data_IF_718873798157
#
_entry.id   IF_718873798157
#
_cell.length_a   1.000
_cell.length_b   1.000
_cell.length_c   1.000
_cell.angle_alpha   90.00
_cell.angle_beta   90.00
_cell.angle_gamma   90.00
#
_symmetry.space_group_name_H-M   'P 1'
#
loop_
_entity.id
_entity.type
_entity.pdbx_description
1 polymer ?
#
# COMPACT_ATOMS: atom_id res chain seq x y z
N UNK A 1 -20.45 47.21 -9.57
CA UNK A 1 -19.38 47.94 -9.75
C UNK A 1 -18.45 47.06 -10.99
N UNK A 2 -18.69 47.55 -12.28
CA UNK A 2 -17.81 47.12 -12.98
C UNK A 2 -16.87 47.61 -13.29
N UNK A 3 -15.71 46.89 -13.94
CA UNK A 3 -14.55 46.94 -13.95
C UNK A 3 -14.04 46.69 -15.90
N UNK A 4 -14.41 47.38 -16.54
CA UNK A 4 -14.14 46.99 -17.87
C UNK A 4 -12.94 47.02 -18.23
N UNK A 5 -12.02 46.12 -18.76
CA UNK A 5 -10.67 45.69 -18.64
C UNK A 5 -10.57 45.64 -20.61
N UNK A 6 -10.89 46.76 -21.35
CA UNK A 6 -9.93 46.46 -23.07
C UNK A 6 -8.56 46.80 -22.77
N UNK A 7 -8.15 45.83 -23.23
CA UNK A 7 -6.51 46.58 -23.66
C UNK A 7 -5.92 45.30 -24.56
N UNK A 8 -6.03 45.07 -25.84
CA UNK A 8 -5.23 45.64 -26.76
C UNK A 8 -3.63 44.28 -27.16
N UNK A 9 -4.32 43.27 -28.38
CA UNK A 9 -3.58 43.10 -29.04
C UNK A 9 -2.04 43.27 -28.88
N UNK A 10 -0.72 42.72 -28.51
CA UNK A 10 0.19 42.51 -29.20
C UNK A 10 0.77 41.75 -29.12
N UNK A 11 0.73 40.99 -30.62
CA UNK A 11 1.48 39.92 -31.07
C UNK A 11 2.96 39.93 -30.78
N UNK A 12 3.54 38.88 -29.75
CA UNK A 12 4.71 38.74 -30.09
C UNK A 12 4.75 37.22 -30.05
N UNK A 13 5.49 36.45 -31.52
CA UNK A 13 5.44 35.24 -31.95
C UNK A 13 5.60 34.40 -31.02
N UNK A 14 4.27 33.50 -30.36
CA UNK A 14 4.84 32.46 -29.78
C UNK A 14 4.41 31.32 -30.43
N UNK A 15 6.23 30.90 -31.14
CA UNK A 15 6.02 29.54 -31.58
C UNK A 15 5.41 28.51 -31.28
N UNK A 16 4.35 28.15 -32.07
CA UNK A 16 3.38 27.15 -31.94
C UNK A 16 4.44 25.74 -31.90
N UNK A 17 5.47 25.55 -31.07
CA UNK A 17 5.70 23.97 -30.73
C UNK A 17 4.27 23.34 -30.11
N UNK A 18 3.49 22.95 -31.75
CA UNK A 18 2.97 21.71 -30.98
C UNK A 18 3.67 20.80 -30.50
N UNK A 19 3.75 21.04 -29.10
CA UNK A 19 4.12 19.99 -27.95
C UNK A 19 3.11 18.86 -28.77
N UNK A 20 3.81 18.00 -29.48
CA UNK A 20 3.26 16.72 -30.25
C UNK A 20 3.34 15.63 -28.53
N UNK A 21 2.11 16.08 -28.31
CA UNK A 21 1.84 14.92 -27.59
C UNK A 21 2.27 13.22 -27.59
N UNK A 22 3.19 12.89 -27.12
CA UNK A 22 3.89 12.05 -27.74
C UNK A 22 2.92 11.02 -27.11
N UNK A 23 2.06 10.51 -28.38
CA UNK A 23 1.10 9.25 -28.04
C UNK A 23 1.32 7.90 -27.21
N UNK A 24 0.48 7.79 -26.44
CA UNK A 24 1.09 6.94 -25.41
C UNK A 24 0.77 5.47 -26.58
N UNK A 25 1.88 4.37 -25.90
CA UNK A 25 2.01 3.25 -26.59
C UNK A 25 1.22 2.41 -26.07
N UNK A 26 0.20 1.78 -27.04
CA UNK A 26 -1.05 0.81 -26.98
C UNK A 26 -0.73 -0.14 -25.66
N UNK A 27 -1.31 -0.73 -24.50
CA UNK A 27 -1.13 -1.74 -24.14
C UNK A 27 -1.15 -2.94 -24.79
N UNK A 28 0.18 -3.60 -25.30
CA UNK A 28 0.54 -4.60 -25.82
C UNK A 28 1.26 -5.60 -24.91
N UNK A 29 1.30 -6.52 -25.09
CA UNK A 29 2.20 -7.70 -24.33
C UNK A 29 3.53 -7.12 -24.23
N UNK A 30 3.74 -6.69 -25.30
CA UNK A 30 5.57 -6.20 -26.21
C UNK A 30 5.84 -5.03 -25.17
N UNK A 31 4.72 -4.12 -24.92
CA UNK A 31 5.19 -2.86 -24.45
C UNK A 31 4.89 -3.40 -22.90
N UNK A 32 4.05 -3.82 -22.38
CA UNK A 32 4.43 -4.39 -20.96
C UNK A 32 5.55 -5.20 -20.81
N UNK A 33 6.22 -5.88 -21.57
CA UNK A 33 7.59 -6.88 -21.38
C UNK A 33 9.00 -5.80 -21.40
N UNK A 34 8.76 -4.45 -22.37
CA UNK A 34 9.52 -3.55 -21.99
C UNK A 34 9.87 -2.76 -21.01
N UNK A 35 8.53 -2.20 -20.65
CA UNK A 35 8.57 -1.94 -19.23
C UNK A 35 8.77 -2.74 -18.39
N UNK A 36 8.63 -3.26 -17.89
CA UNK A 36 8.99 -5.00 -17.32
C UNK A 36 10.47 -4.50 -17.13
N UNK A 37 11.51 -5.15 -18.62
CA UNK A 37 12.65 -4.85 -18.63
C UNK A 37 13.64 -3.49 -17.78
N UNK A 38 12.10 -2.47 -18.49
CA UNK A 38 13.11 -1.13 -17.85
C UNK A 38 13.01 -0.77 -16.31
N UNK A 39 11.80 -0.73 -15.79
CA UNK A 39 11.42 -0.97 -14.68
C UNK A 39 10.80 -2.23 -13.75
N UNK A 40 10.93 -3.28 -14.45
CA UNK A 40 10.40 -4.39 -13.64
C UNK A 40 11.12 -4.68 -12.20
N UNK A 41 12.46 -3.94 -11.83
CA UNK A 41 12.59 -4.43 -10.06
C UNK A 41 11.58 -2.86 -9.46
N UNK A 42 10.82 -2.18 -9.98
CA UNK A 42 9.91 -0.95 -9.14
C UNK A 42 8.50 -1.60 -9.06
N UNK A 43 7.91 -2.40 -10.48
CA UNK A 43 7.13 -3.12 -10.49
C UNK A 43 6.69 -3.95 -9.70
N UNK A 44 7.86 -4.99 -9.56
CA UNK A 44 7.77 -6.19 -8.83
C UNK A 44 7.78 -5.63 -7.07
N UNK A 45 8.49 -4.97 -6.90
CA UNK A 45 8.59 -4.14 -5.54
C UNK A 45 7.30 -3.69 -4.72
N UNK A 46 6.18 -2.99 -5.75
CA UNK A 46 5.17 -2.69 -5.82
C UNK A 46 4.08 -3.76 -5.71
N UNK A 47 4.42 -4.69 -6.49
CA UNK A 47 3.23 -5.92 -6.21
C UNK A 47 3.75 -6.82 -4.96
N UNK A 48 4.82 -6.69 -4.32
CA UNK A 48 5.29 -7.69 -2.97
C UNK A 48 4.99 -6.80 -1.91
N UNK A 49 4.87 -5.22 -1.82
CA UNK A 49 4.71 -4.41 -0.88
C UNK A 49 2.94 -4.70 -0.64
N UNK A 50 2.28 -4.99 -1.75
CA UNK A 50 0.62 -5.20 -1.70
C UNK A 50 0.69 -6.79 -1.49
N UNK A 51 1.28 -7.71 -1.68
CA UNK A 51 1.04 -8.87 -1.26
C UNK A 51 1.16 -9.22 0.19
N UNK A 52 2.55 -8.44 0.88
CA UNK A 52 2.65 -8.32 2.53
C UNK A 52 1.72 -7.76 3.05
N UNK A 53 1.15 -6.64 2.78
CA UNK A 53 -0.05 -5.84 3.32
C UNK A 53 -1.14 -6.46 3.32
N UNK A 54 -2.22 -6.92 2.25
CA UNK A 54 -3.27 -7.70 1.98
C UNK A 54 -2.82 -9.22 2.89
N UNK A 55 -1.80 -9.66 2.98
CA UNK A 55 -1.66 -10.92 3.62
C UNK A 55 -2.03 -10.65 5.20
N UNK A 56 -1.12 -9.72 5.64
CA UNK A 56 -1.34 -8.92 7.21
C UNK A 56 -2.83 -8.72 7.46
N UNK A 57 -3.60 -8.05 6.38
CA UNK A 57 -4.85 -7.52 6.43
C UNK A 57 -5.92 -8.32 6.68
N UNK A 58 -6.10 -9.37 5.72
CA UNK A 58 -6.61 -10.67 5.00
C UNK A 58 -6.76 -12.22 6.06
N UNK A 59 -5.50 -12.26 6.52
CA UNK A 59 -4.95 -12.97 6.95
C UNK A 59 -4.98 -12.94 8.42
N UNK A 60 -3.71 -12.24 9.15
CA UNK A 60 -3.04 -12.09 10.05
C UNK A 60 -3.80 -11.61 11.31
N UNK A 61 -4.27 -10.53 10.86
CA UNK A 61 -5.02 -9.06 11.65
C UNK A 61 -6.56 -10.38 11.74
N UNK A 62 -7.19 -10.88 11.53
CA UNK A 62 -8.80 -11.03 11.67
C UNK A 62 -8.23 -12.24 12.73
N UNK A 63 -7.41 -13.26 12.91
CA UNK A 63 -7.23 -13.66 13.96
C UNK A 63 -6.23 -13.26 15.02
N UNK A 64 -5.42 -12.44 14.59
CA UNK A 64 -4.98 -11.96 16.03
C UNK A 64 -6.28 -10.69 16.73
N UNK A 65 -7.04 -10.13 16.20
CA UNK A 65 -8.29 -9.46 16.59
C UNK A 65 -8.29 -9.47 18.55
N UNK A 66 -7.62 -8.49 18.86
CA UNK A 66 -7.95 -8.58 20.57
C UNK A 66 -9.03 -7.75 20.56
N UNK A 67 -9.91 -8.82 21.52
CA UNK A 67 -11.50 -8.09 22.32
C UNK A 67 -11.54 -7.26 23.66
N UNK A 68 -10.52 -5.80 24.06
CA UNK A 68 -10.74 -5.59 25.10
C UNK A 68 -11.76 -5.93 25.88
N UNK A 69 -12.16 -6.41 27.35
CA UNK A 69 -12.96 -6.53 27.85
C UNK A 69 -13.62 -5.88 28.44
N UNK A 70 -15.12 -5.40 28.01
CA UNK A 70 -15.90 -4.38 27.90
C UNK A 70 -17.27 -4.19 27.20
N UNK A 71 -18.33 -4.24 27.39
CA UNK A 71 -19.45 -4.00 26.66
C UNK A 71 -19.44 -2.72 26.01
N UNK A 72 -18.55 -1.94 25.44
CA UNK A 72 -18.41 -0.83 24.85
C UNK A 72 -18.33 -1.52 23.40
N UNK A 73 -18.66 0.02 22.38
CA UNK A 73 -18.17 -0.30 20.97
C UNK A 73 -17.16 -0.37 20.89
N UNK A 74 -16.22 -0.41 21.23
CA UNK A 74 -14.78 -0.85 20.98
C UNK A 74 -14.68 -2.44 20.61
N UNK A 75 -15.02 -2.93 21.68
CA UNK A 75 -15.59 -4.17 21.80
C UNK A 75 -15.66 -5.11 20.33
N UNK A 76 -17.03 -4.66 20.05
CA UNK A 76 -17.77 -5.14 19.29
C UNK A 76 -16.85 -4.56 17.68
N UNK A 77 -16.37 -3.55 17.52
CA UNK A 77 -15.89 -3.02 16.20
C UNK A 77 -14.04 -3.25 16.21
N UNK A 78 -13.33 -4.18 17.20
CA UNK A 78 -12.01 -4.34 17.00
C UNK A 78 -11.78 -4.09 15.72
N UNK A 79 -11.78 -5.02 14.89
CA UNK A 79 -11.15 -5.25 13.89
C UNK A 79 -11.92 -4.20 13.15
N UNK A 80 -12.56 -3.88 13.31
CA UNK A 80 -13.18 -2.50 11.68
C UNK A 80 -11.95 -1.24 12.42
N UNK A 81 -12.04 -0.83 13.46
CA UNK A 81 -11.45 0.36 14.19
C UNK A 81 -9.63 0.09 13.50
N UNK A 82 -9.09 -1.12 13.79
CA UNK A 82 -7.80 -2.00 13.16
C UNK A 82 -7.99 -1.73 11.99
N UNK A 83 -8.95 -2.21 11.45
CA UNK A 83 -9.09 -1.44 9.69
C UNK A 83 -9.09 0.16 9.44
N UNK A 84 -9.24 0.84 9.70
CA UNK A 84 -9.65 2.37 10.27
C UNK A 84 -8.21 2.77 10.39
N UNK A 85 -8.17 2.00 11.41
CA UNK A 85 -5.97 2.69 11.42
C UNK A 85 -5.16 2.62 10.31
N UNK A 86 -5.27 1.48 9.96
CA UNK A 86 -4.96 1.00 8.51
C UNK A 86 -5.19 1.74 7.15
N UNK A 87 -6.21 2.47 7.26
CA UNK A 87 -7.09 2.89 5.97
C UNK A 87 -6.44 4.55 6.02
N UNK A 88 -6.08 4.99 7.55
CA UNK A 88 -5.64 6.47 8.21
C UNK A 88 -4.42 6.39 7.78
N UNK A 89 -3.40 5.45 8.33
CA UNK A 89 -2.64 4.66 7.47
C UNK A 89 -1.90 5.48 6.28
N UNK A 90 -2.47 4.52 5.17
CA UNK A 90 -2.66 4.76 3.94
C UNK A 90 -2.73 6.14 3.11
N UNK A 91 -3.89 6.79 3.96
CA UNK A 91 -4.47 8.38 3.64
C UNK A 91 -3.45 9.15 3.92
N UNK A 92 -2.83 9.15 5.31
CA UNK A 92 -1.63 9.90 5.40
C UNK A 92 0.00 10.04 4.91
N UNK A 93 0.39 8.81 4.25
CA UNK A 93 1.53 8.16 3.52
C UNK A 93 1.32 9.03 2.38
N UNK A 94 0.17 8.77 1.52
CA UNK A 94 -0.43 9.26 -0.04
C UNK A 94 -0.30 11.17 0.46
N UNK A 95 -1.04 11.24 1.12
CA UNK A 95 -1.04 12.93 1.48
C UNK A 95 0.13 13.46 1.48
N UNK A 96 1.26 12.71 2.69
CA UNK A 96 2.69 13.63 3.09
C UNK A 96 3.83 13.49 1.40
N UNK A 97 3.31 12.02 1.18
CA UNK A 97 4.65 12.21 -0.26
C UNK A 97 3.87 12.65 -1.30
N UNK A 98 2.94 13.05 -1.76
CA UNK A 98 1.84 13.76 -2.50
C UNK A 98 2.80 14.97 -2.57
N UNK A 99 2.82 15.99 -1.27
CA UNK A 99 3.66 16.80 -1.15
C UNK A 99 5.18 16.88 -1.21
N UNK A 100 5.65 16.17 -1.45
CA UNK A 100 7.45 15.76 -1.56
C UNK A 100 7.38 15.80 -3.54
N UNK A 101 8.38 17.01 -3.82
CA UNK A 101 8.78 17.26 -4.71
C UNK A 101 9.11 16.12 -5.71
N UNK A 102 10.26 15.31 -4.70
CA UNK A 102 11.15 14.40 -5.51
C UNK A 102 11.64 13.03 -4.76
N UNK A 103 10.64 12.51 -4.13
CA UNK A 103 11.16 11.55 -3.46
C UNK A 103 12.53 10.71 -3.45
N UNK A 104 13.57 10.45 -2.48
CA UNK A 104 14.70 9.58 -3.19
C UNK A 104 14.29 8.24 -3.39
N UNK A 105 14.82 7.21 -4.56
CA UNK A 105 14.82 6.29 -4.94
C UNK A 105 14.97 4.93 -4.07
N UNK A 106 16.08 5.16 -3.00
CA UNK A 106 16.06 4.11 -1.80
C UNK A 106 14.73 4.15 -0.98
N UNK A 107 13.48 4.94 -1.23
CA UNK A 107 12.69 5.07 -0.67
C UNK A 107 11.20 4.23 -1.01
N UNK A 108 11.97 3.18 -1.99
CA UNK A 108 10.93 2.29 -2.56
C UNK A 108 11.17 0.65 -1.75
N UNK A 109 12.69 0.63 -1.67
CA UNK A 109 13.12 -0.79 -1.23
C UNK A 109 12.42 -0.86 0.55
N UNK A 110 12.66 0.45 1.40
CA UNK A 110 12.70 0.63 2.72
C UNK A 110 11.33 -0.23 3.13
N UNK A 111 10.39 0.66 2.41
CA UNK A 111 8.51 -0.01 2.34
C UNK A 111 9.09 -1.17 2.64
N UNK A 112 9.07 -1.84 1.40
CA UNK A 112 9.12 -3.19 1.37
C UNK A 112 9.77 -4.13 2.46
N UNK A 113 10.80 -3.27 3.20
CA UNK A 113 11.50 -4.95 4.33
C UNK A 113 10.88 -4.53 4.98
N UNK A 114 10.55 -3.15 5.16
CA UNK A 114 9.61 -3.13 6.57
C UNK A 114 8.62 -3.70 6.69
N UNK A 115 7.71 -3.49 5.21
CA UNK A 115 6.37 -4.41 5.20
C UNK A 115 6.72 -5.79 5.27
N UNK A 116 7.42 -6.21 5.17
CA UNK A 116 8.09 -8.08 5.49
C UNK A 116 8.69 -8.06 6.21
N UNK A 117 9.09 -7.24 7.74
CA UNK A 117 9.47 -7.18 8.49
C UNK A 117 7.54 -7.38 9.62
N UNK A 118 6.96 -6.32 8.74
CA UNK A 118 5.98 -6.55 9.66
C UNK A 118 4.91 -7.69 9.66
N UNK A 119 4.90 -8.22 7.97
CA UNK A 119 4.57 -9.38 8.12
C UNK A 119 4.53 -11.08 8.96
N UNK A 120 6.40 -10.58 9.11
CA UNK A 120 6.63 -11.35 10.14
C UNK A 120 6.21 -11.70 10.97
N UNK A 121 6.20 -10.22 11.71
CA UNK A 121 5.84 -10.02 13.51
C UNK A 121 4.67 -10.66 12.97
N UNK A 122 3.57 -9.90 12.50
CA UNK A 122 2.48 -10.77 12.19
C UNK A 122 1.95 -12.17 12.38
N UNK A 123 2.62 -12.32 11.28
CA UNK A 123 2.87 -14.18 11.28
C UNK A 123 3.20 -14.44 12.44
N UNK A 124 3.96 -14.13 13.19
CA UNK A 124 4.18 -14.98 14.84
C UNK A 124 3.68 -14.91 15.70
N UNK A 125 2.78 -13.28 15.59
CA UNK A 125 2.03 -12.88 16.38
C UNK A 125 0.49 -13.83 16.44
N UNK A 126 0.13 -14.06 15.42
CA UNK A 126 -0.85 -14.82 14.71
C UNK A 126 -0.56 -16.46 15.13
N UNK A 127 0.72 -16.78 15.35
CA UNK A 127 0.73 -17.99 15.61
C UNK A 127 0.96 -18.48 17.78
N UNK A 128 1.38 -17.14 17.87
CA UNK A 128 2.20 -17.27 19.55
C UNK A 128 1.83 -16.83 20.43
N UNK A 129 0.79 -15.54 19.89
CA UNK A 129 -0.35 -14.72 20.69
C UNK A 129 0.54 -13.98 21.83
N UNK A 130 2.02 -13.83 21.73
CA UNK A 130 2.66 -13.53 22.23
C UNK A 130 2.80 -12.07 23.08
N UNK A 131 2.35 -11.16 22.22
CA UNK A 131 1.56 -10.09 22.33
C UNK A 131 0.73 -9.91 23.53
N UNK A 132 -0.27 -10.52 23.22
CA UNK A 132 -1.47 -10.90 24.31
C UNK A 132 -0.87 -11.38 25.60
N UNK A 133 -0.38 -12.52 25.74
CA UNK A 133 0.02 -13.04 26.78
C UNK A 133 1.19 -12.35 27.94
N UNK A 134 2.26 -12.33 26.70
CA UNK A 134 3.92 -11.54 27.06
C UNK A 134 3.92 -10.33 27.20
N UNK A 135 3.61 -8.96 26.31
CA UNK A 135 4.03 -8.27 26.64
C UNK A 135 2.76 -7.18 27.11
N UNK A 136 1.69 -7.41 27.25
CA UNK A 136 0.85 -6.24 27.84
C UNK A 136 0.13 -7.02 28.70
N UNK A 137 0.20 -6.37 30.23
CA UNK A 137 -0.90 -7.04 30.86
C UNK A 137 -2.14 -6.91 30.74
N UNK A 138 -3.23 -6.51 30.15
CA UNK A 138 -4.14 -5.70 29.82
C UNK A 138 -5.18 -5.62 28.12
N UNK A 139 -5.80 -6.27 27.65
CA UNK A 139 -6.41 -6.65 26.43
C UNK A 139 -6.31 -4.72 26.09
N UNK A 140 -6.48 -4.16 26.61
CA UNK A 140 -6.64 -2.90 25.92
C UNK A 140 -5.40 -2.18 25.48
N UNK A 141 -4.20 -2.72 26.28
CA UNK A 141 -3.08 -1.86 25.86
C UNK A 141 -2.84 -2.63 24.86
N UNK A 142 -2.75 -4.16 24.63
CA UNK A 142 -2.78 -4.73 23.47
C UNK A 142 -3.47 -4.17 22.12
N UNK A 143 -4.54 -4.00 22.05
CA UNK A 143 -5.47 -3.42 21.51
C UNK A 143 -4.78 -1.99 20.69
N UNK A 144 -4.12 -1.27 21.81
CA UNK A 144 -4.44 0.01 21.32
C UNK A 144 -2.44 0.29 20.54
N UNK A 145 -1.68 -0.64 20.92
CA UNK A 145 -0.74 -1.09 20.27
C UNK A 145 -1.20 -1.59 18.66
N UNK A 146 -1.80 -2.95 18.57
CA UNK A 146 -2.42 -3.18 17.32
C UNK A 146 -2.36 -1.87 16.59
N UNK A 147 -3.45 -1.21 16.25
CA UNK A 147 -4.06 0.10 15.60
C UNK A 147 -2.85 0.68 15.79
N UNK A 148 -1.78 0.92 16.65
CA UNK A 148 -0.84 1.56 16.01
C UNK A 148 -0.07 0.75 15.33
N UNK A 149 0.26 -0.53 15.13
CA UNK A 149 0.59 -1.69 14.31
C UNK A 149 0.37 -1.08 12.75
N UNK A 150 -1.14 -1.04 12.64
CA UNK A 150 -2.08 -0.96 11.61
C UNK A 150 -1.82 0.06 11.05
N UNK A 151 -2.04 1.47 11.75
CA UNK A 151 -1.45 2.75 11.02
C UNK A 151 0.09 2.57 10.45
N UNK A 152 0.70 2.15 11.21
CA UNK A 152 2.20 1.70 10.56
C UNK A 152 2.16 0.99 8.84
N UNK A 153 1.28 -0.32 9.66
CA UNK A 153 1.16 -1.20 7.87
C UNK A 153 1.00 0.02 6.73
N UNK A 154 -0.11 0.80 6.84
CA UNK A 154 -1.01 1.35 6.06
C UNK A 154 -0.19 2.52 5.47
N UNK A 155 1.05 3.11 6.46
CA UNK A 155 1.70 4.45 6.22
C UNK A 155 2.62 3.31 4.98
N UNK A 156 3.51 2.29 5.66
CA UNK A 156 4.30 1.28 4.27
C UNK A 156 3.77 1.43 3.08
N UNK A 157 2.46 0.93 3.27
CA UNK A 157 2.12 0.39 2.10
C UNK A 157 1.90 1.72 1.25
N UNK A 158 1.00 3.12 1.23
CA UNK A 158 1.07 4.16 0.88
C UNK A 158 2.41 4.93 0.68
N UNK A 159 3.26 4.62 1.37
CA UNK A 159 4.35 5.44 0.75
C UNK A 159 5.08 4.37 -0.30
N UNK A 160 4.82 3.12 -0.55
CA UNK A 160 5.45 2.16 -1.39
C UNK A 160 5.00 2.87 -2.71
N UNK A 161 3.12 2.91 -2.14
CA UNK A 161 2.77 3.73 -3.79
C UNK A 161 3.11 4.84 -4.43
N UNK A 162 3.56 5.75 -3.69
CA UNK A 162 3.78 7.18 -4.11
C UNK A 162 5.35 7.25 -4.09
N UNK A 163 6.12 6.44 -3.86
CA UNK A 163 7.25 6.39 -4.06
C UNK A 163 7.56 5.62 -5.87
N UNK A 164 6.90 4.72 -5.95
CA UNK A 164 6.95 3.88 -6.79
C UNK A 164 6.23 4.94 -8.31
N UNK A 165 5.33 5.54 -8.02
CA UNK A 165 5.16 6.31 -8.85
C UNK A 165 5.98 7.46 -8.98
N UNK A 166 6.52 8.25 -8.15
CA UNK A 166 7.80 8.98 -8.41
C UNK A 166 8.73 8.67 -9.11
N UNK A 167 8.81 7.07 -9.10
CA UNK A 167 10.10 6.43 -9.54
C UNK A 167 9.67 6.99 -10.70
N UNK A 168 8.53 6.12 -11.32
CA UNK A 168 7.70 6.02 -13.24
C UNK A 168 8.03 6.93 -13.77
N UNK A 169 7.73 8.39 -12.48
CA UNK A 169 7.89 10.06 -13.49
C UNK A 169 9.25 10.20 -13.23
N UNK A 170 10.21 10.17 -12.44
CA UNK A 170 11.22 11.14 -12.67
C UNK A 170 12.55 9.71 -12.87
N UNK A 171 12.86 8.98 -13.28
CA UNK A 171 13.88 7.92 -13.81
C UNK A 171 13.52 8.18 -15.65
N UNK A 172 14.87 8.49 -15.67
CA UNK A 172 15.34 9.28 -16.74
C UNK A 172 15.52 8.09 -17.93
N UNK A 173 15.33 6.54 -17.80
CA UNK A 173 15.48 5.76 -18.66
C UNK A 173 14.45 5.12 -18.80
N UNK A 174 13.24 5.51 -18.37
CA UNK A 174 11.71 5.17 -18.55
C UNK A 174 11.25 6.62 -20.15
N UNK A 175 10.89 5.89 -21.33
CA UNK A 175 10.39 6.73 -22.16
C UNK A 175 9.18 6.73 -21.58
N UNK A 176 9.19 8.43 -21.99
CA UNK A 176 7.57 9.01 -22.13
C UNK A 176 6.55 8.36 -22.36
N UNK A 177 6.29 7.61 -23.45
CA UNK A 177 5.65 6.92 -24.29
C UNK A 177 5.34 5.58 -23.60
N UNK A 178 6.18 5.49 -23.02
CA UNK A 178 5.66 4.19 -21.72
C UNK A 178 5.10 4.16 -20.14
N UNK A 179 5.29 5.51 -20.00
CA UNK A 179 4.79 5.76 -18.48
C UNK A 179 3.61 5.18 -18.20
N UNK A 180 2.77 5.74 -19.11
CA UNK A 180 1.43 5.32 -19.20
C UNK A 180 1.23 3.58 -19.24
N UNK A 181 1.93 3.23 -19.91
CA UNK A 181 1.52 1.47 -19.80
C UNK A 181 2.29 1.12 -18.42
N UNK A 182 3.38 1.35 -18.29
CA UNK A 182 3.92 1.15 -16.60
C UNK A 182 3.31 1.48 -15.69
N UNK A 183 2.48 2.44 -15.63
CA UNK A 183 1.56 2.44 -14.20
C UNK A 183 -0.04 1.63 -14.61
N UNK A 184 0.34 0.57 -15.71
CA UNK A 184 -1.10 -0.06 -15.65
C UNK A 184 -0.59 -1.44 -15.28
N UNK A 185 0.41 -1.48 -16.05
CA UNK A 185 1.30 -2.69 -15.61
C UNK A 185 1.71 -3.16 -14.10
N UNK A 186 1.77 -2.02 -13.92
CA UNK A 186 2.24 -2.19 -11.95
C UNK A 186 1.03 -2.27 -11.13
N UNK A 187 0.01 -1.64 -12.09
CA UNK A 187 -1.63 -1.85 -11.27
C UNK A 187 -2.43 -3.41 -11.32
N UNK A 188 -1.38 -3.94 -12.50
CA UNK A 188 -1.89 -5.36 -12.76
C UNK A 188 -1.10 -6.44 -11.91
N UNK A 189 0.43 -5.97 -11.41
CA UNK A 189 0.87 -6.65 -11.02
C UNK A 189 0.75 -6.48 -9.32
N UNK A 190 0.16 -5.46 -8.95
CA UNK A 190 -0.38 -5.73 -7.59
C UNK A 190 -1.81 -5.89 -7.38
N UNK A 191 -2.61 -6.21 -8.15
CA UNK A 191 -3.90 -6.73 -8.30
C UNK A 191 -3.50 -8.17 -8.17
N UNK A 192 -2.67 -8.68 -8.85
CA UNK A 192 -2.00 -9.90 -8.91
C UNK A 192 -1.57 -10.55 -7.09
N UNK A 193 -0.41 -9.51 -6.79
CA UNK A 193 -0.47 -9.59 -5.23
C UNK A 193 -1.26 -10.07 -4.38
N UNK A 194 -2.60 -9.04 -4.40
CA UNK A 194 -3.38 -9.03 -3.52
C UNK A 194 -4.35 -10.44 -3.95
N UNK A 195 -4.57 -10.79 -5.42
CA UNK A 195 -4.66 -12.48 -5.16
C UNK A 195 -4.07 -13.10 -4.70
N UNK A 196 -2.52 -13.48 -4.95
CA UNK A 196 -1.72 -14.40 -4.38
C UNK A 196 -2.11 -14.29 -2.83
N UNK A 197 -2.18 -13.16 -2.07
CA UNK A 197 -2.42 -13.05 -0.70
C UNK A 197 -3.61 -13.31 -0.45
N UNK A 198 -4.77 -13.51 -1.17
CA UNK A 198 -6.26 -14.10 -0.62
C UNK A 198 -5.84 -15.43 -0.60
N UNK A 199 -5.39 -16.05 -1.99
CA UNK A 199 -5.34 -17.42 -1.68
C UNK A 199 -4.19 -17.93 -0.79
N UNK A 200 -2.82 -17.54 -0.23
CA UNK A 200 -2.22 -17.79 0.36
C UNK A 200 -2.98 -17.44 2.06
N UNK A 201 -4.01 -16.74 2.38
CA UNK A 201 -5.03 -16.52 3.32
C UNK A 201 -5.47 -17.65 3.37
N UNK A 202 -6.45 -18.19 2.79
CA UNK A 202 -6.99 -19.69 2.15
C UNK A 202 -6.08 -21.32 2.44
N UNK A 203 -5.08 -20.81 2.09
CA UNK A 203 -3.93 -22.44 2.62
C UNK A 203 -3.65 -22.03 3.88
N UNK A 204 -3.36 -20.86 4.42
CA UNK A 204 -2.60 -20.82 5.99
C UNK A 204 -4.06 -21.22 6.75
N UNK A 205 -5.25 -20.60 6.34
CA UNK A 205 -6.52 -20.78 7.46
C UNK A 205 -6.75 -22.65 7.22
N UNK A 206 -6.66 -23.50 6.30
CA UNK A 206 -6.40 -24.82 6.63
C UNK A 206 -5.58 -25.35 6.87
N UNK A 207 -4.28 -24.97 6.55
CA UNK A 207 -2.74 -25.52 7.67
C UNK A 207 -2.28 -24.91 8.58
N UNK A 208 -1.99 -24.10 8.89
CA UNK A 208 -1.43 -23.72 9.85
C UNK A 208 -2.11 -23.07 11.01
N UNK A 209 -3.03 -22.48 10.89
CA UNK A 209 -4.08 -21.79 11.68
C UNK A 209 -5.20 -22.42 11.75
N UNK A 210 -5.46 -23.81 11.24
CA UNK A 210 -6.53 -24.10 11.23
C UNK A 210 -7.39 -24.76 13.06
N UNK A 211 -6.68 -24.63 13.79
CA UNK A 211 -6.74 -24.72 15.31
C UNK A 211 -7.65 -24.29 16.40
N UNK A 212 -7.30 -22.40 15.90
CA UNK A 212 -8.04 -21.32 16.63
C UNK A 212 -8.60 -20.50 15.22
N UNK A 213 -9.36 -20.60 14.97
CA UNK A 213 -10.62 -19.99 13.98
C UNK A 213 -11.29 -19.10 14.44
N UNK A 214 -11.75 -18.95 15.64
CA UNK A 214 -12.58 -17.83 16.10
C UNK A 214 -12.20 -17.92 17.93
N UNK A 215 -11.56 -17.00 18.54
CA UNK A 215 -11.65 -16.72 19.93
C UNK A 215 -12.82 -16.67 20.75
N UNK A 216 -13.06 -17.12 21.99
CA UNK A 216 -12.65 -17.81 22.52
C UNK A 216 -12.56 -19.31 22.38
N UNK A 217 -11.48 -19.93 22.01
CA UNK A 217 -10.74 -21.59 21.73
C UNK A 217 -11.57 -22.36 23.03
N UNK A 218 -12.84 -22.28 23.55
CA UNK A 218 -13.85 -23.09 24.26
C UNK A 218 -12.59 -24.33 24.04
N UNK A 219 -12.37 -24.89 25.50
CA UNK A 219 -11.57 -26.16 25.79
C UNK A 219 -12.33 -27.28 25.01
#
# INVERSE_FOLDING_TARGET
MYVDQHNTDLGAARGHETTSHARSDPLTLASAGECLRTAGAGVLNFGAVYFFEYLITQSFLDRSTLHPHGHGLVDSNAYALSYAGYNLGVALSRGVIGMMPSPPIALIWIPTLLQLVNCVFWAAESSLHFVRYEWFVTDTAGFEFYGCCMIVVGLMGGTSYSACYAYFRDTPTVPDRLREVLVNVSYGVSSLGMLLSSLSAIILSKTILSECSIYPCLP
#
